data_IF_020064678757
#
_entry.id   IF_020064678757
#
_cell.length_a   1.000
_cell.length_b   1.000
_cell.length_c   1.000
_cell.angle_alpha   90.00
_cell.angle_beta   90.00
_cell.angle_gamma   90.00
#
_symmetry.space_group_name_H-M   'P 1'
#
loop_
_entity.id
_entity.type
_entity.pdbx_description
1 polymer ?
#
# COMPACT_ATOMS: atom_id res chain seq x y z
N UNK A 1 11.13 -20.33 11.54
CA UNK A 1 11.71 -19.55 11.26
C UNK A 1 12.53 -20.02 9.71
N UNK A 2 11.76 -19.39 8.08
CA UNK A 2 13.00 -19.95 7.05
C UNK A 2 14.19 -19.22 7.02
N UNK A 3 15.43 -20.30 6.19
CA UNK A 3 16.38 -19.70 5.90
C UNK A 3 16.71 -18.43 5.62
N UNK A 4 15.93 -18.12 4.53
CA UNK A 4 15.91 -16.58 3.88
C UNK A 4 14.76 -15.89 4.57
N UNK A 5 14.54 -15.67 5.78
CA UNK A 5 13.88 -14.34 6.15
C UNK A 5 14.74 -13.56 6.67
N UNK A 6 16.06 -13.55 6.74
CA UNK A 6 17.13 -12.11 7.11
C UNK A 6 16.92 -11.45 5.79
N UNK A 7 17.23 -11.97 5.26
CA UNK A 7 17.54 -11.35 3.23
C UNK A 7 16.68 -10.66 3.32
N UNK A 8 14.97 -11.36 3.58
CA UNK A 8 13.82 -10.78 3.52
C UNK A 8 13.51 -9.82 3.73
N UNK A 9 13.65 -9.60 4.99
CA UNK A 9 14.10 -8.74 5.87
C UNK A 9 15.05 -7.68 5.32
N UNK A 10 16.16 -7.55 4.45
CA UNK A 10 17.09 -6.20 4.68
C UNK A 10 16.52 -5.75 3.18
N UNK A 11 16.18 -6.99 2.34
CA UNK A 11 15.22 -6.51 1.24
C UNK A 11 14.53 -5.12 1.28
N UNK A 12 13.61 -5.88 1.87
CA UNK A 12 12.45 -4.79 2.36
C UNK A 12 13.19 -3.77 3.43
N UNK A 13 14.02 -3.51 4.35
CA UNK A 13 14.66 -2.56 4.17
C UNK A 13 15.29 -1.36 3.18
N UNK A 14 15.79 -2.30 2.33
CA UNK A 14 15.83 -1.28 1.53
C UNK A 14 15.22 -0.48 0.74
N UNK A 15 13.71 -1.33 0.62
CA UNK A 15 12.86 -0.48 -0.42
C UNK A 15 12.04 0.46 0.48
N UNK A 16 12.45 -0.05 2.32
CA UNK A 16 11.26 1.46 2.66
C UNK A 16 12.36 1.38 3.99
N UNK A 17 13.54 1.90 3.76
CA UNK A 17 14.50 2.26 5.14
C UNK A 17 13.96 3.19 6.23
N UNK A 18 12.85 3.79 6.23
CA UNK A 18 12.48 4.75 7.50
C UNK A 18 13.22 5.95 7.32
N UNK A 19 13.17 6.91 8.29
CA UNK A 19 14.00 8.04 8.28
C UNK A 19 13.95 8.61 9.83
N UNK A 20 14.73 9.73 10.28
CA UNK A 20 15.08 10.49 11.13
C UNK A 20 13.61 11.01 11.96
N UNK A 21 12.96 11.27 11.30
CA UNK A 21 11.79 11.66 11.57
C UNK A 21 10.92 10.58 12.01
N UNK A 22 11.11 9.76 12.39
CA UNK A 22 10.73 8.42 13.07
C UNK A 22 9.52 7.41 12.65
N UNK A 23 9.57 7.76 10.78
CA UNK A 23 9.56 6.28 10.18
C UNK A 23 10.02 5.31 10.72
N UNK A 24 9.32 3.66 10.94
CA UNK A 24 9.73 2.92 11.42
C UNK A 24 10.85 2.03 9.74
N UNK A 25 11.81 1.38 10.42
CA UNK A 25 12.70 0.86 8.99
C UNK A 25 11.85 -0.64 8.52
N UNK A 26 11.40 -0.94 7.77
CA UNK A 26 10.64 -2.52 7.19
C UNK A 26 11.51 -3.59 7.58
N UNK A 27 13.24 -3.50 8.15
CA UNK A 27 13.68 -4.28 8.48
C UNK A 27 13.66 -5.05 9.82
N UNK A 28 12.99 -3.74 10.30
CA UNK A 28 12.74 -3.87 11.95
C UNK A 28 11.51 -4.31 12.47
N UNK A 29 10.35 -4.37 11.38
CA UNK A 29 8.82 -4.83 11.65
C UNK A 29 8.85 -6.21 11.72
N UNK A 30 9.67 -7.53 11.08
CA UNK A 30 9.64 -8.59 11.27
C UNK A 30 8.60 -9.03 10.00
N UNK A 31 8.06 -7.92 8.90
CA UNK A 31 7.24 -8.12 7.91
C UNK A 31 7.47 -9.51 6.67
N UNK A 32 8.92 -10.12 7.42
CA UNK A 32 8.89 -10.99 6.24
C UNK A 32 8.08 -11.91 5.85
N UNK A 33 7.46 -12.18 7.23
CA UNK A 33 6.54 -13.62 6.96
C UNK A 33 5.07 -12.82 6.08
N UNK A 34 4.53 -12.14 6.64
CA UNK A 34 3.60 -11.49 6.11
C UNK A 34 3.34 -10.64 4.85
N UNK A 35 4.59 -10.14 4.42
CA UNK A 35 5.04 -10.01 3.16
C UNK A 35 4.72 -11.18 1.87
N UNK A 36 5.56 -12.35 2.43
CA UNK A 36 5.53 -13.86 1.82
C UNK A 36 4.41 -14.08 1.16
N UNK A 37 3.58 -14.05 2.78
CA UNK A 37 2.15 -14.56 2.01
C UNK A 37 1.36 -13.58 1.81
N UNK A 38 1.68 -12.17 1.21
CA UNK A 38 0.99 -11.36 0.90
C UNK A 38 1.22 -11.92 -0.88
N UNK A 39 2.65 -12.06 -1.62
CA UNK A 39 2.90 -12.43 -2.24
C UNK A 39 2.64 -13.33 -3.11
N UNK A 40 2.69 -14.65 -2.56
CA UNK A 40 2.06 -15.71 -3.02
C UNK A 40 0.52 -15.85 -3.33
N UNK A 41 -0.10 -14.57 -2.55
CA UNK A 41 -1.51 -14.56 -3.04
C UNK A 41 -1.67 -14.01 -4.12
N UNK A 42 -0.99 -12.77 -4.84
CA UNK A 42 -0.94 -12.51 -5.82
C UNK A 42 -0.40 -13.06 -7.06
N UNK A 43 -1.22 -12.72 -8.06
CA UNK A 43 -1.00 -13.50 -9.83
C UNK A 43 0.73 -13.48 -9.73
N UNK A 44 1.23 -14.50 -10.46
CA UNK A 44 2.78 -14.05 -10.50
C UNK A 44 3.88 -14.22 -9.02
N UNK A 45 3.46 -13.42 -8.37
CA UNK A 45 4.21 -13.14 -7.32
C UNK A 45 5.34 -14.35 -6.49
N UNK A 46 4.98 -15.26 -6.36
CA UNK A 46 5.63 -16.39 -5.91
C UNK A 46 6.93 -16.59 -7.15
N UNK A 47 6.77 -16.14 -8.23
CA UNK A 47 7.71 -16.22 -9.30
C UNK A 47 8.76 -14.77 -9.06
N UNK A 48 7.85 -13.85 -8.94
CA UNK A 48 8.45 -13.11 -8.84
C UNK A 48 9.71 -12.57 -7.89
N UNK A 49 8.81 -13.28 -6.39
CA UNK A 49 9.93 -13.62 -5.31
C UNK A 49 11.08 -14.52 -5.16
N UNK A 50 10.91 -15.22 -6.38
CA UNK A 50 11.91 -16.52 -6.67
C UNK A 50 12.86 -15.48 -7.12
N UNK A 51 12.77 -14.87 -8.56
CA UNK A 51 13.41 -14.39 -8.98
C UNK A 51 14.40 -13.38 -8.03
N UNK A 52 13.86 -12.23 -7.18
CA UNK A 52 14.59 -11.42 -6.60
C UNK A 52 15.06 -12.36 -4.97
N UNK A 53 15.36 -13.22 -4.70
CA UNK A 53 15.91 -14.07 -4.00
C UNK A 53 17.35 -14.63 -4.48
N UNK A 54 17.08 -14.96 -6.15
CA UNK A 54 18.34 -15.56 -6.47
C UNK A 54 19.12 -14.29 -7.32
N UNK A 55 18.55 -13.11 -7.45
CA UNK A 55 19.25 -11.81 -7.64
C UNK A 55 19.71 -11.13 -6.53
N UNK A 56 19.50 -11.55 -5.46
CA UNK A 56 20.51 -10.82 -4.66
C UNK A 56 21.17 -11.67 -4.35
N UNK A 57 21.42 -13.14 -3.92
CA UNK A 57 22.06 -13.99 -3.49
C UNK A 57 22.85 -13.62 -1.95
N UNK A 58 23.13 -15.09 -1.88
CA UNK A 58 23.55 -14.91 -0.12
C UNK A 58 24.67 -14.11 0.29
N UNK A 59 25.16 -13.24 -0.67
CA UNK A 59 26.16 -11.83 -0.22
C UNK A 59 25.59 -10.98 -0.19
N UNK A 60 24.45 -10.68 -0.42
CA UNK A 60 23.50 -9.33 -0.40
C UNK A 60 23.48 -8.50 1.19
N UNK A 61 23.42 -9.51 2.17
CA UNK A 61 23.76 -8.83 3.45
C UNK A 61 24.70 -8.80 3.73
N UNK A 62 26.00 -8.94 3.27
CA UNK A 62 27.48 -7.71 3.43
C UNK A 62 27.82 -7.21 2.65
N UNK A 63 26.85 -6.47 1.31
CA UNK A 63 27.31 -5.42 0.84
C UNK A 63 27.43 -4.09 1.37
N UNK A 64 27.80 -2.92 1.30
CA UNK A 64 27.32 -1.61 1.73
C UNK A 64 26.30 -1.09 0.84
N UNK A 65 25.45 -0.43 1.85
CA UNK A 65 24.46 0.16 1.52
C UNK A 65 24.40 0.94 0.02
N UNK A 66 24.90 1.33 -0.63
CA UNK A 66 25.18 1.59 -2.15
C UNK A 66 25.01 0.12 -3.02
N UNK A 67 25.95 -0.35 -2.83
CA UNK A 67 26.41 -1.59 -3.45
C UNK A 67 24.89 -2.41 -3.48
N UNK A 68 24.01 -2.29 -1.88
CA UNK A 68 23.02 -3.05 -2.32
C UNK A 68 21.62 -2.28 -3.09
N UNK A 69 22.08 -1.36 -3.01
CA UNK A 69 21.16 -0.14 -3.89
C UNK A 69 21.73 -0.49 -5.32
N UNK A 70 22.49 -0.07 -5.76
CA UNK A 70 22.84 -0.52 -7.48
C UNK A 70 22.24 -2.38 -7.29
N UNK A 71 22.02 -2.86 -6.86
CA UNK A 71 21.95 -4.31 -7.47
C UNK A 71 20.46 -4.34 -7.52
N UNK A 72 19.45 -3.69 -6.45
CA UNK A 72 17.69 -3.42 -6.74
C UNK A 72 17.82 -2.58 -7.65
N UNK A 73 18.41 -1.63 -8.27
CA UNK A 73 18.66 -1.07 -9.41
C UNK A 73 18.72 -1.69 -10.48
N UNK A 74 19.35 -2.36 -10.79
CA UNK A 74 19.88 -3.15 -12.22
C UNK A 74 18.69 -4.56 -11.71
N UNK A 75 18.08 -4.93 -10.56
CA UNK A 75 16.97 -6.01 -10.29
C UNK A 75 15.73 -4.90 -11.20
N UNK A 76 15.29 -3.94 -11.22
CA UNK A 76 14.40 -3.17 -11.41
C UNK A 76 14.79 -2.79 -13.05
N UNK A 77 15.68 -2.76 -13.72
CA UNK A 77 15.89 -2.49 -14.85
C UNK A 77 15.70 -3.89 -15.95
N UNK A 78 16.09 -5.05 -15.38
CA UNK A 78 16.00 -6.11 -15.76
C UNK A 78 14.98 -6.70 -15.69
N UNK A 79 13.99 -6.56 -14.90
CA UNK A 79 12.78 -7.28 -14.34
C UNK A 79 11.36 -5.58 -13.99
N UNK A 80 11.13 -5.54 -14.72
CA UNK A 80 10.57 -4.01 -13.88
C UNK A 80 8.89 -4.54 -13.55
N UNK A 81 8.56 -5.57 -14.11
CA UNK A 81 6.69 -6.29 -13.68
C UNK A 81 6.96 -6.88 -12.15
N UNK A 82 7.99 -7.62 -11.95
CA UNK A 82 8.68 -8.54 -11.09
C UNK A 82 8.26 -7.22 -10.19
N UNK A 83 9.67 -6.62 -10.22
CA UNK A 83 10.07 -5.32 -9.30
C UNK A 83 8.92 -4.63 -8.74
N UNK A 84 8.46 -4.31 -9.24
CA UNK A 84 6.45 -3.18 -9.28
C UNK A 84 6.13 -4.30 -8.06
N UNK A 85 5.87 -5.07 -8.73
CA UNK A 85 4.65 -6.26 -7.75
C UNK A 85 5.25 -6.91 -6.21
N UNK A 86 6.55 -6.53 -6.28
CA UNK A 86 7.07 -7.07 -4.81
C UNK A 86 7.49 -5.66 -4.04
N UNK A 87 7.36 -4.39 -5.03
CA UNK A 87 6.97 -2.95 -4.10
C UNK A 87 5.86 -2.95 -3.74
N UNK A 88 4.65 -3.14 -4.87
CA UNK A 88 3.44 -3.10 -4.38
C UNK A 88 2.79 -3.94 -3.17
N UNK A 89 3.47 -5.27 -3.05
CA UNK A 89 3.11 -5.97 -1.89
C UNK A 89 3.95 -5.77 -0.30
N UNK A 90 5.27 -4.76 -0.68
CA UNK A 90 5.42 -4.55 0.39
C UNK A 90 5.34 -3.14 0.96
N UNK A 91 4.93 -2.02 0.34
CA UNK A 91 3.71 -1.28 0.33
C UNK A 91 2.72 -1.65 1.36
N UNK A 92 1.66 -2.87 1.10
CA UNK A 92 0.87 -2.99 1.22
C UNK A 92 0.46 -4.13 2.75
N UNK A 93 2.33 -4.94 2.91
CA UNK A 93 2.36 -4.64 4.36
C UNK A 93 2.80 -4.09 5.66
N UNK A 94 3.48 -2.92 4.76
CA UNK A 94 4.33 -1.95 5.39
C UNK A 94 3.00 -1.44 5.98
N UNK A 95 2.20 -0.41 5.31
CA UNK A 95 0.92 0.59 5.56
C UNK A 95 -0.26 -0.03 6.38
N UNK A 96 0.29 -1.20 6.23
CA UNK A 96 -0.70 -1.70 7.28
C UNK A 96 -0.37 -2.93 8.59
N UNK A 97 0.95 -2.24 9.38
CA UNK A 97 1.76 -2.35 10.18
C UNK A 97 1.34 -1.90 11.71
N UNK A 98 1.38 -2.29 12.87
CA UNK A 98 0.80 -1.47 13.60
C UNK A 98 1.51 -0.71 14.17
N UNK A 99 2.75 -0.62 13.76
CA UNK A 99 3.91 0.24 14.33
C UNK A 99 4.04 1.57 13.15
N UNK A 100 3.77 1.21 11.98
CA UNK A 100 3.59 1.82 11.06
C UNK A 100 2.22 2.98 11.12
N UNK A 101 1.55 2.42 11.84
CA UNK A 101 0.01 3.11 11.74
C UNK A 101 0.21 3.81 12.92
N UNK A 102 1.11 3.93 13.96
CA UNK A 102 1.05 4.47 15.17
C UNK A 102 2.11 5.39 14.37
N UNK A 103 3.38 5.11 14.10
CA UNK A 103 3.69 6.37 13.34
C UNK A 103 3.13 7.69 12.61
N UNK A 104 2.08 6.88 11.60
CA UNK A 104 1.35 7.72 10.95
C UNK A 104 0.08 8.81 11.75
N UNK A 105 0.01 8.69 12.53
CA UNK A 105 -0.86 8.93 14.05
C UNK A 105 -0.01 10.15 14.57
N UNK A 106 1.24 9.47 14.76
CA UNK A 106 2.11 10.62 15.86
C UNK A 106 2.65 11.61 14.73
N UNK A 107 3.06 11.48 13.59
CA UNK A 107 3.19 12.07 12.83
C UNK A 107 2.41 13.22 12.10
N UNK A 108 1.37 12.63 11.26
CA UNK A 108 0.20 13.69 11.14
C UNK A 108 -1.04 14.33 11.83
N UNK A 109 -1.10 13.52 12.87
CA UNK A 109 -2.41 13.71 13.84
C UNK A 109 -3.55 13.34 13.18
N UNK A 110 -3.63 12.52 12.18
CA UNK A 110 -4.51 11.11 11.59
C UNK A 110 -4.50 10.00 12.65
N UNK A 111 -5.80 9.92 13.15
CA UNK A 111 -5.99 8.49 13.50
C UNK A 111 -5.83 7.32 12.87
N UNK A 112 -5.26 6.30 12.95
CA UNK A 112 -5.62 5.46 12.28
C UNK A 112 -6.70 4.05 12.90
N UNK A 113 -7.85 4.64 12.78
CA UNK A 113 -8.43 3.63 12.75
C UNK A 113 -9.38 3.60 11.55
N UNK A 114 -10.50 2.74 11.92
CA UNK A 114 -11.39 2.10 10.86
C UNK A 114 -12.33 3.21 10.14
N UNK A 115 -12.25 3.60 9.06
CA UNK A 115 -13.82 4.68 8.88
C UNK A 115 -14.85 4.33 9.28
N UNK A 116 -15.01 2.87 9.22
CA UNK A 116 -16.69 2.54 9.70
C UNK A 116 -16.17 1.73 10.86
N UNK A 117 -16.62 1.57 12.47
CA UNK A 117 -18.14 2.58 12.38
C UNK A 117 -17.39 4.24 13.30
N UNK A 118 -15.76 3.33 13.11
CA UNK A 118 -15.21 5.04 14.18
C UNK A 118 -15.40 6.46 13.60
N UNK A 119 -15.59 6.02 11.75
CA UNK A 119 -14.93 7.39 11.39
C UNK A 119 -14.19 8.23 11.68
N UNK A 120 -14.65 9.85 10.73
CA UNK A 120 -13.99 10.63 11.43
C UNK A 120 -15.26 11.62 11.69
N UNK A 121 -15.04 12.88 13.35
CA UNK A 121 -15.79 13.65 12.99
C UNK A 121 -15.94 14.47 11.82
N UNK A 122 -16.80 14.49 10.90
CA UNK A 122 -17.26 15.39 10.08
C UNK A 122 -18.22 16.80 10.40
N UNK A 123 -17.73 17.77 10.24
CA UNK A 123 -18.70 19.25 10.43
C UNK A 123 -19.55 18.96 9.60
N UNK A 124 -20.74 19.84 10.30
CA UNK A 124 -21.85 19.59 9.72
C UNK A 124 -21.97 19.61 8.24
N UNK A 125 -23.03 19.09 7.54
CA UNK A 125 -23.01 19.63 6.10
C UNK A 125 -23.65 20.76 5.93
N UNK A 126 -22.56 21.64 5.01
CA UNK A 126 -23.08 22.98 4.70
C UNK A 126 -24.32 22.85 2.95
N UNK A 127 -25.15 23.21 3.35
CA UNK A 127 -26.44 23.21 2.69
C UNK A 127 -26.55 24.36 1.56
N UNK A 128 -25.60 25.16 2.29
CA UNK A 128 -25.33 26.46 1.04
C UNK A 128 -24.47 25.76 -0.21
N UNK A 129 -24.00 24.31 -0.13
CA UNK A 129 -23.21 23.85 -1.46
C UNK A 129 -24.20 23.53 -2.59
N UNK A 130 -25.56 22.88 -1.47
CA UNK A 130 -26.44 22.87 -2.52
C UNK A 130 -27.26 23.95 -3.72
N UNK A 131 -26.69 25.21 -3.54
CA UNK A 131 -27.54 25.89 -3.98
C UNK A 131 -27.28 26.43 -5.76
N UNK A 132 -26.52 25.80 -5.75
CA UNK A 132 -25.77 25.66 -7.35
C UNK A 132 -27.35 24.33 -7.90
N UNK A 133 -26.99 23.33 -7.19
CA UNK A 133 -27.21 21.96 -7.46
C UNK A 133 -29.33 22.48 -7.75
N UNK A 134 -29.77 22.80 -6.76
CA UNK A 134 -31.22 22.98 -6.45
C UNK A 134 -31.64 23.94 -7.17
N UNK A 135 -30.91 25.46 -7.76
CA UNK A 135 -30.87 25.66 -9.26
C UNK A 135 -31.25 25.58 -10.74
N UNK A 136 -30.66 23.76 -10.82
CA UNK A 136 -30.72 23.08 -12.27
C UNK A 136 -31.99 23.14 -12.46
N UNK A 137 -32.41 23.10 -13.73
CA UNK A 137 -33.82 22.71 -14.25
C UNK A 137 -33.35 20.82 -14.03
N UNK A 138 -34.77 20.33 -13.32
CA UNK A 138 -35.17 18.82 -13.41
C UNK A 138 -34.37 17.82 -13.89
N UNK A 139 -33.28 17.63 -13.71
CA UNK A 139 -33.08 16.17 -14.96
C UNK A 139 -34.03 14.89 -15.28
N UNK A 140 -34.70 15.01 -13.96
CA UNK A 140 -35.56 13.60 -13.53
C UNK A 140 -37.07 13.76 -14.57
N UNK A 141 -38.05 12.87 -15.02
CA UNK A 141 -39.05 13.06 -15.63
C UNK A 141 -40.40 13.10 -14.29
N UNK A 142 -41.13 13.78 -14.32
CA UNK A 142 -41.83 13.65 -13.44
C UNK A 142 -43.02 12.08 -13.42
N UNK A 143 -42.90 11.92 -11.97
CA UNK A 143 -43.80 10.45 -12.15
C UNK A 143 -45.16 10.59 -13.03
N UNK A 144 -46.12 11.88 -12.89
CA UNK A 144 -46.97 11.70 -14.07
C UNK A 144 -46.72 12.25 -15.59
N UNK A 145 -45.51 12.63 -15.71
CA UNK A 145 -44.53 12.59 -17.59
C UNK A 145 -44.70 10.75 -18.15
N UNK A 146 -44.26 9.83 -16.80
CA UNK A 146 -44.40 8.37 -17.39
C UNK A 146 -45.75 8.58 -17.65
N UNK A 147 -45.56 8.18 -18.89
CA UNK A 147 -46.66 7.04 -19.46
C UNK A 147 -47.09 5.89 -19.09
N UNK A 148 -48.08 5.02 -18.41
CA UNK A 148 -48.61 4.04 -18.11
C UNK A 148 -47.82 2.85 -18.80
N UNK A 149 -47.22 2.88 -20.39
CA UNK A 149 -46.79 2.40 -21.38
C UNK A 149 -45.50 2.24 -20.81
N UNK A 150 -44.72 3.09 -19.98
CA UNK A 150 -43.34 3.14 -19.83
C UNK A 150 -42.50 2.69 -18.41
N UNK A 151 -43.87 2.02 -17.55
CA UNK A 151 -43.86 1.29 -16.39
C UNK A 151 -43.62 -0.55 -16.51
N UNK A 152 -42.45 -0.93 -16.74
CA UNK A 152 -41.81 -2.04 -16.73
C UNK A 152 -41.47 -2.54 -15.46
#
# INVERSE_FOLDING_TARGET
MTTRDPLLASFLGHLLPGDHNGWPTASTLHLARRFREHVTRTPDGTSALALILDHLGDGFMKRAPDDANALLLKFEEEAPDEFERLVVAAYSVYYTDPGVLAAVERLTGYEARPPQPLGHELEPFDEALLANVRRREPFWRRINDILPSDRE
#
